data_IF_320229371661
#
_entry.id   IF_320229371661
#
_cell.length_a   1.000
_cell.length_b   1.000
_cell.length_c   1.000
_cell.angle_alpha   90.00
_cell.angle_beta   90.00
_cell.angle_gamma   90.00
#
_symmetry.space_group_name_H-M   'P 1'
#
loop_
_entity.id
_entity.type
_entity.pdbx_description
1 polymer ?
#
# COMPACT_ATOMS: atom_id res chain seq x y z
N UNK A 1 0.55 -37.72 -11.25
CA UNK A 1 0.53 -36.36 -11.37
C UNK A 1 1.88 -35.24 -11.22
N UNK A 2 1.91 -34.76 -13.25
CA UNK A 2 3.43 -34.23 -12.91
C UNK A 2 3.28 -33.00 -12.16
N UNK A 3 3.98 -32.47 -11.16
CA UNK A 3 3.77 -31.59 -10.66
C UNK A 3 4.38 -30.35 -10.86
N UNK A 4 3.84 -29.56 -12.36
CA UNK A 4 4.41 -28.27 -12.58
C UNK A 4 5.35 -27.81 -11.98
N UNK A 5 6.33 -27.33 -11.92
CA UNK A 5 7.67 -26.39 -11.33
C UNK A 5 6.83 -25.26 -11.54
N UNK A 6 5.75 -24.88 -11.46
CA UNK A 6 5.14 -23.18 -11.84
C UNK A 6 4.98 -22.38 -10.32
N UNK A 7 5.79 -21.65 -10.19
CA UNK A 7 5.51 -20.68 -8.79
C UNK A 7 4.10 -20.39 -8.16
N UNK A 8 4.29 -20.86 -6.79
CA UNK A 8 3.04 -20.52 -6.02
C UNK A 8 3.44 -19.23 -5.43
N UNK A 9 1.81 -18.43 -5.90
CA UNK A 9 1.90 -17.55 -4.73
C UNK A 9 1.54 -17.15 -3.60
N UNK A 10 2.43 -16.32 -2.85
CA UNK A 10 2.25 -15.96 -1.60
C UNK A 10 0.56 -15.05 -1.22
N UNK A 11 -0.09 -15.62 -0.61
CA UNK A 11 -1.17 -15.54 -0.01
C UNK A 11 -0.78 -14.44 0.49
N UNK A 12 -1.57 -13.11 0.56
CA UNK A 12 -0.96 -11.99 0.89
C UNK A 12 0.17 -10.76 0.50
N UNK A 13 0.33 -11.62 -0.40
CA UNK A 13 1.68 -10.62 -1.54
C UNK A 13 1.05 -9.34 -1.81
N UNK A 14 0.41 -9.13 -1.95
CA UNK A 14 -0.25 -7.46 -2.72
C UNK A 14 -0.36 -6.69 -1.30
N UNK A 15 -0.22 -7.37 0.17
CA UNK A 15 -0.79 -6.40 1.02
C UNK A 15 1.29 -5.99 1.55
N UNK A 16 1.65 -6.69 1.34
CA UNK A 16 3.42 -7.07 1.34
C UNK A 16 3.99 -5.75 0.50
N UNK A 17 3.56 -5.86 -1.03
CA UNK A 17 4.11 -4.98 -1.81
C UNK A 17 3.47 -3.68 -1.75
N UNK A 18 2.58 -3.45 -1.11
CA UNK A 18 1.66 -2.06 -1.02
C UNK A 18 2.49 -1.93 0.49
N UNK A 19 3.05 -2.05 1.39
CA UNK A 19 3.84 -1.88 2.37
C UNK A 19 4.86 -1.28 2.34
N UNK A 20 6.12 -2.08 1.35
CA UNK A 20 7.03 -1.45 0.68
C UNK A 20 6.69 -0.71 -0.08
N UNK A 21 5.98 0.00 -0.81
CA UNK A 21 5.76 0.99 -1.70
C UNK A 21 4.79 2.15 -0.69
N UNK A 22 4.52 2.03 0.15
CA UNK A 22 3.98 2.88 0.95
C UNK A 22 5.47 3.27 2.15
N UNK A 23 5.89 1.79 2.18
CA UNK A 23 7.61 2.53 3.00
C UNK A 23 8.45 4.10 2.20
N UNK A 24 8.71 3.31 0.85
CA UNK A 24 9.15 4.02 -0.01
C UNK A 24 8.92 5.21 -0.23
N UNK A 25 7.39 5.67 -0.42
CA UNK A 25 6.83 7.07 -0.44
C UNK A 25 6.71 8.25 0.58
N UNK A 26 6.78 7.28 1.89
CA UNK A 26 6.94 7.97 3.24
C UNK A 26 8.54 8.25 3.57
N UNK A 27 9.60 7.36 3.31
CA UNK A 27 11.14 7.95 2.94
C UNK A 27 10.80 8.59 1.97
N UNK A 28 10.75 9.07 0.78
CA UNK A 28 10.99 10.39 0.34
C UNK A 28 10.58 11.47 0.87
N UNK A 29 9.17 11.33 1.08
CA UNK A 29 8.20 12.49 2.00
C UNK A 29 9.47 13.10 3.03
N UNK A 30 9.55 12.12 4.02
CA UNK A 30 10.51 12.59 4.81
C UNK A 30 11.66 13.06 4.80
N UNK A 31 12.71 12.74 3.52
CA UNK A 31 13.24 13.15 3.30
C UNK A 31 14.06 14.29 2.44
N UNK A 32 12.70 14.57 1.13
CA UNK A 32 12.56 15.60 1.14
C UNK A 32 12.50 16.90 1.85
N UNK A 33 11.20 16.70 3.16
CA UNK A 33 10.92 17.64 4.32
C UNK A 33 11.78 17.73 4.55
N UNK A 34 12.89 17.06 5.64
CA UNK A 34 14.02 17.64 6.00
C UNK A 34 15.01 18.63 5.69
N UNK A 35 14.95 18.04 4.02
CA UNK A 35 16.15 19.16 3.17
C UNK A 35 15.35 19.84 3.25
N UNK A 36 13.92 20.59 2.73
CA UNK A 36 13.62 21.73 2.32
C UNK A 36 13.53 22.38 4.15
N UNK A 37 12.95 22.07 5.28
CA UNK A 37 13.20 22.21 6.46
C UNK A 37 15.22 22.65 6.86
N UNK A 38 15.95 21.99 6.54
CA UNK A 38 17.31 22.31 6.43
C UNK A 38 18.12 23.35 5.06
N UNK A 39 17.17 24.00 4.46
CA UNK A 39 17.80 24.17 3.07
C UNK A 39 18.77 24.08 2.06
N UNK A 40 18.54 22.44 1.88
CA UNK A 40 19.18 21.77 1.41
C UNK A 40 20.55 21.49 1.25
N UNK A 41 21.03 21.27 2.59
CA UNK A 41 22.69 21.20 3.03
C UNK A 41 23.27 20.20 2.06
N UNK A 42 24.30 20.61 1.51
CA UNK A 42 25.26 19.66 0.98
C UNK A 42 26.02 18.54 1.69
N UNK A 43 26.26 17.65 1.98
CA UNK A 43 26.80 16.61 2.72
C UNK A 43 28.24 16.51 1.70
N UNK A 44 29.61 17.24 1.86
CA UNK A 44 30.56 16.50 1.01
C UNK A 44 31.28 17.65 0.08
N UNK A 45 30.41 19.27 0.31
CA UNK A 45 30.55 20.22 -0.23
C UNK A 45 32.34 20.65 -0.29
N UNK A 46 33.34 20.28 0.65
CA UNK A 46 34.65 20.68 1.09
C UNK A 46 35.60 19.66 -0.13
N UNK A 47 35.51 18.66 -1.14
CA UNK A 47 36.34 17.81 -1.98
C UNK A 47 35.20 17.19 -2.86
N UNK A 48 36.10 16.47 -3.61
CA UNK A 48 35.08 16.20 -5.30
C UNK A 48 33.87 15.04 -5.39
N UNK A 49 33.51 15.12 -3.79
CA UNK A 49 33.11 13.58 -3.28
C UNK A 49 31.79 14.24 -3.00
N UNK A 50 30.56 14.44 -4.11
CA UNK A 50 29.14 13.61 -3.25
C UNK A 50 28.79 12.31 -3.10
N UNK A 51 28.41 12.44 -1.87
CA UNK A 51 28.27 10.74 -1.79
C UNK A 51 26.60 11.09 -1.73
N UNK A 52 26.04 10.50 -2.73
CA UNK A 52 24.25 10.77 -2.94
C UNK A 52 24.02 9.46 -2.12
N UNK A 53 22.65 10.15 -1.72
CA UNK A 53 21.72 9.34 -0.50
C UNK A 53 21.38 7.81 -1.88
N UNK A 54 21.34 7.90 -2.87
CA UNK A 54 21.12 6.71 -3.93
C UNK A 54 22.05 5.49 -3.54
N UNK A 55 23.17 6.09 -3.08
CA UNK A 55 24.19 4.69 -2.61
C UNK A 55 23.78 4.28 -1.40
N UNK A 56 22.97 4.53 -0.85
CA UNK A 56 22.39 4.42 0.44
C UNK A 56 21.47 3.53 0.64
N UNK A 57 20.53 4.24 -0.61
CA UNK A 57 19.65 3.73 -1.30
C UNK A 57 19.75 2.11 -1.67
N UNK A 58 20.76 1.61 -2.63
CA UNK A 58 20.98 0.90 -3.72
C UNK A 58 21.74 0.07 -2.15
N UNK A 59 22.77 0.52 -1.14
CA UNK A 59 22.96 -0.44 -0.02
C UNK A 59 21.93 -1.07 0.72
N UNK A 60 21.24 -0.45 0.84
CA UNK A 60 19.78 -0.67 2.04
C UNK A 60 18.68 -1.60 0.79
N UNK A 61 18.94 -1.83 -0.07
CA UNK A 61 18.25 -2.64 -1.02
C UNK A 61 19.04 -3.73 -1.53
N UNK A 62 20.46 -3.99 -1.39
CA UNK A 62 21.27 -5.09 -1.23
C UNK A 62 20.95 -5.94 -0.19
N UNK A 63 21.01 -5.07 1.36
CA UNK A 63 21.16 -5.41 2.65
C UNK A 63 19.26 -6.34 2.66
N UNK A 64 18.40 -5.78 2.23
CA UNK A 64 17.16 -6.55 2.62
C UNK A 64 17.42 -7.65 1.50
N UNK A 65 17.98 -7.49 0.52
CA UNK A 65 18.15 -8.95 -0.54
C UNK A 65 18.82 -9.88 0.25
N UNK A 66 19.80 -9.48 0.96
CA UNK A 66 20.89 -10.32 1.77
C UNK A 66 19.91 -11.40 3.07
N UNK A 67 19.13 -9.66 3.77
CA UNK A 67 18.05 -10.31 4.92
C UNK A 67 17.18 -11.50 4.52
N UNK A 68 16.58 -11.33 3.27
CA UNK A 68 15.53 -12.14 3.20
C UNK A 68 16.34 -13.97 2.66
N UNK A 69 18.10 -13.67 2.04
CA UNK A 69 18.92 -14.68 1.87
C UNK A 69 18.94 -15.50 2.93
N UNK A 70 19.18 -15.00 3.78
CA UNK A 70 19.88 -15.58 5.41
C UNK A 70 18.89 -15.66 6.12
N UNK A 71 17.62 -14.94 6.23
CA UNK A 71 16.71 -15.25 7.97
C UNK A 71 15.14 -16.07 6.85
N UNK A 72 14.73 -17.11 7.84
CA UNK A 72 13.44 -17.11 7.39
C UNK A 72 12.30 -16.78 8.57
N UNK A 73 11.49 -16.39 7.64
CA UNK A 73 10.19 -16.34 8.73
C UNK A 73 9.47 -14.53 8.60
N UNK A 74 8.70 -14.40 9.30
CA UNK A 74 7.35 -13.78 9.20
C UNK A 74 8.25 -12.11 9.52
N UNK A 75 9.07 -12.25 10.99
CA UNK A 75 9.50 -11.10 11.46
C UNK A 75 10.34 -10.58 10.17
N UNK A 76 11.90 -11.60 9.92
CA UNK A 76 12.65 -11.14 8.91
C UNK A 76 12.14 -10.74 7.22
N UNK A 77 11.23 -11.00 7.16
CA UNK A 77 10.10 -10.55 5.86
C UNK A 77 9.86 -9.14 5.25
N UNK A 78 9.59 -8.77 7.51
CA UNK A 78 9.07 -7.55 7.46
C UNK A 78 9.90 -6.38 7.20
N UNK A 79 11.04 -6.77 8.11
CA UNK A 79 12.52 -6.02 8.26
C UNK A 79 12.98 -5.92 7.05
N UNK A 80 13.01 -7.12 5.79
CA UNK A 80 13.10 -7.55 4.53
C UNK A 80 12.02 -5.63 3.72
N UNK A 81 11.01 -5.64 3.70
CA UNK A 81 9.91 -5.19 3.26
C UNK A 81 10.54 -3.35 3.88
N UNK A 82 10.47 -3.40 5.03
CA UNK A 82 11.00 -2.05 5.75
C UNK A 82 12.63 -1.47 4.95
N UNK A 83 13.24 -2.38 5.42
CA UNK A 83 15.25 -2.12 4.61
C UNK A 83 14.91 -1.22 3.02
N UNK A 84 14.39 -2.81 2.59
CA UNK A 84 13.84 -2.70 1.30
C UNK A 84 13.07 -1.38 0.46
N UNK A 85 11.86 -1.19 1.49
CA UNK A 85 11.00 0.44 0.72
C UNK A 85 11.99 1.38 1.56
N UNK A 86 12.45 1.83 2.49
CA UNK A 86 13.67 2.72 2.73
C UNK A 86 14.57 2.81 1.53
N UNK A 87 14.82 1.64 1.12
CA UNK A 87 15.93 2.08 0.15
C UNK A 87 15.96 1.98 -1.30
N UNK A 88 14.41 1.84 -1.45
CA UNK A 88 13.89 2.34 -2.93
C UNK A 88 13.84 3.83 -2.71
N UNK A 89 12.98 3.91 -1.60
CA UNK A 89 12.61 5.63 -1.63
C UNK A 89 13.66 6.67 -1.41
N UNK A 90 14.72 6.18 -0.80
CA UNK A 90 16.15 6.80 -0.93
C UNK A 90 16.90 7.27 -2.04
N UNK A 91 16.67 5.46 -2.90
CA UNK A 91 17.06 5.64 -4.35
C UNK A 91 16.17 6.07 -5.09
N UNK A 92 14.66 6.84 -5.80
CA UNK A 92 13.92 7.23 -5.88
C UNK A 92 13.84 8.87 -5.64
N UNK A 93 14.38 9.08 -4.67
CA UNK A 93 14.15 10.69 -4.49
C UNK A 93 15.45 11.38 -5.13
N UNK A 94 16.64 10.78 -5.29
CA UNK A 94 17.93 11.18 -5.90
C UNK A 94 17.86 11.31 -7.70
N UNK A 95 16.47 10.27 -7.87
CA UNK A 95 16.82 10.03 -9.02
C UNK A 95 16.58 11.49 -10.46
N UNK A 96 16.38 12.49 -9.68
CA UNK A 96 16.50 13.70 -10.38
C UNK A 96 17.49 14.06 -11.20
N UNK A 97 18.96 14.19 -10.01
CA UNK A 97 20.28 14.18 -10.33
C UNK A 97 21.00 13.18 -11.41
N UNK A 98 20.40 12.42 -11.20
CA UNK A 98 20.87 11.15 -12.15
C UNK A 98 20.50 11.47 -13.68
N UNK A 99 19.50 12.19 -14.08
CA UNK A 99 18.81 11.69 -15.51
C UNK A 99 19.23 13.46 -15.91
N UNK A 100 19.51 14.57 -15.31
CA UNK A 100 20.04 15.59 -15.92
C UNK A 100 21.62 15.61 -15.92
N UNK A 101 22.33 15.91 -17.06
CA UNK A 101 23.69 16.38 -16.79
C UNK A 101 24.26 17.65 -16.33
N UNK A 102 23.88 17.98 -15.45
CA UNK A 102 23.28 19.46 -14.97
C UNK A 102 23.24 18.87 -13.04
N UNK A 103 23.19 17.54 -12.42
CA UNK A 103 22.63 17.62 -11.37
C UNK A 103 20.99 17.95 -11.07
N UNK A 104 20.65 18.31 -11.42
CA UNK A 104 19.36 18.72 -11.27
C UNK A 104 18.27 17.94 -10.47
N UNK A 105 17.92 18.10 -8.89
CA UNK A 105 16.81 17.97 -8.01
C UNK A 105 15.49 17.84 -8.58
N UNK A 106 15.08 19.01 -9.03
CA UNK A 106 14.11 19.48 -9.55
C UNK A 106 13.53 18.81 -10.91
N UNK A 107 14.68 18.47 -11.88
CA UNK A 107 14.27 17.86 -12.95
C UNK A 107 12.78 17.03 -13.76
N UNK A 108 11.96 17.58 -14.17
CA UNK A 108 10.85 17.38 -14.83
C UNK A 108 10.26 15.83 -14.19
N UNK A 109 11.09 15.24 -15.44
CA UNK A 109 10.53 13.72 -15.57
C UNK A 109 11.20 12.46 -15.00
N UNK A 110 11.87 13.32 -13.31
CA UNK A 110 12.24 12.78 -12.40
C UNK A 110 11.44 12.15 -11.29
N UNK A 111 10.29 13.04 -10.97
CA UNK A 111 8.79 13.09 -10.72
C UNK A 111 7.86 12.07 -11.29
N UNK A 112 7.86 11.76 -13.03
CA UNK A 112 6.96 10.78 -13.83
C UNK A 112 8.12 9.24 -13.85
N UNK A 113 9.56 9.15 -13.69
CA UNK A 113 9.92 7.65 -13.73
C UNK A 113 9.72 7.14 -12.23
N UNK A 114 10.04 8.27 -10.85
CA UNK A 114 8.84 8.17 -9.18
C UNK A 114 7.92 7.56 -9.77
N UNK A 115 7.14 8.05 -10.22
CA UNK A 115 5.49 7.48 -10.27
C UNK A 115 5.27 6.44 -11.32
N UNK A 116 6.36 6.11 -12.33
CA UNK A 116 5.91 5.10 -13.19
C UNK A 116 6.58 4.06 -12.73
N UNK A 117 7.28 4.25 -11.75
CA UNK A 117 8.77 3.14 -10.49
C UNK A 117 7.08 2.61 -9.92
N UNK A 118 7.16 3.42 -9.15
CA UNK A 118 5.80 2.96 -8.10
C UNK A 118 4.61 2.41 -8.59
N UNK A 119 4.16 3.01 -9.55
CA UNK A 119 2.77 2.30 -10.24
C UNK A 119 3.20 1.16 -10.71
N UNK A 120 4.11 0.60 -11.35
CA UNK A 120 4.70 -0.06 -12.12
C UNK A 120 4.53 -1.11 -10.92
N UNK A 121 5.39 -1.21 -9.76
CA UNK A 121 5.66 -2.27 -8.82
C UNK A 121 3.96 -2.97 -8.29
N UNK A 122 3.60 -0.95 -7.87
CA UNK A 122 1.85 -1.42 -6.90
C UNK A 122 0.85 -2.44 -8.27
N UNK A 123 1.03 -2.29 -9.08
CA UNK A 123 0.02 -2.87 -10.46
C UNK A 123 0.49 -3.98 -10.77
N UNK A 124 1.83 -4.47 -10.86
CA UNK A 124 2.49 -5.54 -11.24
C UNK A 124 2.20 -6.48 -9.80
N UNK A 125 2.60 -6.00 -8.32
CA UNK A 125 2.37 -6.62 -7.65
C UNK A 125 0.49 -7.23 -7.24
N UNK A 126 -0.39 -6.57 -7.83
CA UNK A 126 -1.62 -6.69 -7.63
C UNK A 126 -2.04 -7.58 -8.72
N UNK A 127 -1.64 -7.25 -10.09
CA UNK A 127 -1.75 -8.20 -10.71
C UNK A 127 -1.42 -9.32 -11.06
N UNK A 128 -0.37 -9.92 -10.66
CA UNK A 128 0.05 -11.24 -9.86
C UNK A 128 -0.93 -12.36 -9.28
N UNK A 129 -1.57 -10.96 -8.31
CA UNK A 129 -2.62 -11.87 -7.30
C UNK A 129 -4.18 -11.90 -8.14
N UNK A 130 -4.46 -10.46 -8.32
CA UNK A 130 -5.75 -10.54 -9.27
C UNK A 130 -6.06 -11.42 -10.46
N UNK A 131 -4.77 -12.07 -11.19
CA UNK A 131 -5.41 -12.77 -12.44
C UNK A 131 -6.32 -14.11 -12.32
N UNK A 132 -6.28 -14.98 -11.21
CA UNK A 132 -6.60 -16.22 -11.07
C UNK A 132 -6.96 -16.33 -9.29
N UNK A 133 -8.61 -17.13 -9.70
CA UNK A 133 -8.76 -17.14 -7.95
C UNK A 133 -7.73 -18.24 -6.81
N UNK A 134 -7.36 -17.98 -5.69
CA UNK A 134 -6.37 -18.78 -5.29
C UNK A 134 -6.97 -20.41 -5.38
N UNK A 135 -5.82 -21.03 -5.83
CA UNK A 135 -5.57 -22.57 -6.18
C UNK A 135 -6.08 -23.42 -4.76
N UNK A 136 -6.64 -24.21 -4.65
CA UNK A 136 -6.60 -25.31 -3.43
C UNK A 136 -4.60 -25.62 -3.27
N UNK A 137 -3.79 -25.98 -3.91
CA UNK A 137 -2.48 -26.21 -3.85
C UNK A 137 -1.64 -24.77 -3.11
N UNK A 138 -2.49 -23.66 -3.61
CA UNK A 138 -1.63 -22.29 -2.69
C UNK A 138 -2.36 -22.08 -1.47
N UNK A 139 -3.48 -22.53 -0.89
CA UNK A 139 -4.03 -22.68 -0.09
C UNK A 139 -3.08 -23.70 1.21
N UNK A 140 -2.69 -25.09 0.39
CA UNK A 140 -2.01 -25.84 1.06
C UNK A 140 -0.39 -25.74 1.61
N UNK A 141 0.07 -24.54 0.54
CA UNK A 141 1.23 -24.17 0.33
C UNK A 141 1.43 -22.70 1.59
N UNK A 142 0.39 -22.19 1.51
CA UNK A 142 0.63 -21.25 2.53
C UNK A 142 0.23 -21.70 3.94
N UNK A 143 -0.47 -22.91 4.13
CA UNK A 143 -1.37 -23.05 5.60
C UNK A 143 -0.01 -24.47 5.80
N UNK A 144 0.87 -24.92 5.32
CA UNK A 144 2.24 -25.19 5.46
C UNK A 144 3.39 -24.66 5.98
N UNK A 145 3.49 -23.68 4.98
CA UNK A 145 4.23 -22.22 5.48
C UNK A 145 3.90 -22.09 7.20
N UNK A 146 2.75 -21.47 7.05
CA UNK A 146 1.98 -21.17 8.20
C UNK A 146 2.33 -21.67 9.24
N UNK A 147 1.85 -23.12 9.42
CA UNK A 147 1.98 -23.99 11.05
C UNK A 147 2.96 -24.30 11.04
N UNK A 148 4.54 -24.18 9.91
CA UNK A 148 5.84 -24.13 10.70
C UNK A 148 6.51 -22.74 10.75
N UNK A 149 6.24 -22.08 10.54
CA UNK A 149 6.45 -20.41 10.97
C UNK A 149 6.02 -20.04 12.10
N UNK A 150 4.17 -20.67 12.75
CA UNK A 150 3.92 -21.02 13.83
C UNK A 150 4.45 -21.92 15.06
N UNK A 151 4.82 -22.65 14.78
CA UNK A 151 5.31 -23.40 15.66
C UNK A 151 6.97 -23.24 16.11
N UNK A 152 8.06 -22.43 15.05
CA UNK A 152 8.58 -21.85 15.35
C UNK A 152 8.75 -20.35 16.10
N UNK A 153 7.77 -19.82 15.49
CA UNK A 153 7.69 -17.87 15.99
C UNK A 153 6.69 -17.78 16.78
N UNK A 154 5.29 -18.88 16.85
CA UNK A 154 4.08 -18.52 17.22
C UNK A 154 3.38 -17.85 16.10
N UNK A 155 2.25 -17.59 17.00
CA UNK A 155 1.21 -16.88 15.34
C UNK A 155 0.37 -16.28 16.44
N UNK A 156 -0.18 -14.64 15.13
CA UNK A 156 -1.04 -14.03 15.94
C UNK A 156 -2.90 -14.67 15.93
N UNK A 157 -4.25 -14.51 16.79
CA UNK A 157 -4.86 -15.02 16.45
C UNK A 157 -5.31 -15.26 15.32
N UNK A 158 -5.21 -13.29 14.23
CA UNK A 158 -5.90 -13.84 13.51
C UNK A 158 -5.13 -14.38 12.14
N UNK A 159 -4.55 -14.49 12.31
CA UNK A 159 -3.23 -15.71 11.55
C UNK A 159 -4.03 -16.86 11.63
N UNK A 160 -3.69 -17.31 12.16
CA UNK A 160 -4.12 -19.09 13.09
C UNK A 160 -5.18 -18.95 12.62
N UNK A 161 -6.49 -17.77 12.93
CA UNK A 161 -7.74 -18.18 12.17
C UNK A 161 -8.51 -18.23 10.64
N UNK A 162 -7.25 -17.25 9.87
CA UNK A 162 -6.76 -17.13 8.66
C UNK A 162 -6.80 -18.76 7.75
N UNK A 163 -5.62 -19.23 8.60
CA UNK A 163 -4.95 -20.32 7.78
C UNK A 163 -5.89 -21.70 8.54
N UNK A 164 -6.77 -21.59 9.77
CA UNK A 164 -7.86 -22.68 10.06
C UNK A 164 -9.16 -23.00 8.58
N UNK A 165 -9.04 -21.05 8.59
CA UNK A 165 -10.66 -21.08 7.62
C UNK A 165 -10.32 -21.56 6.08
N UNK A 166 -8.77 -21.65 6.28
CA UNK A 166 -8.11 -21.57 4.69
C UNK A 166 -8.33 -23.75 4.37
N UNK A 167 -7.80 -24.03 5.74
CA UNK A 167 -7.95 -25.46 5.67
C UNK A 167 -9.34 -26.21 5.49
N UNK A 168 -10.11 -25.80 6.39
CA UNK A 168 -11.87 -25.86 6.11
C UNK A 168 -12.22 -25.89 4.76
N UNK A 169 -11.74 -24.95 3.98
CA UNK A 169 -11.86 -24.66 2.43
C UNK A 169 -11.29 -25.50 1.70
N UNK A 170 -9.95 -26.14 2.37
CA UNK A 170 -9.64 -27.04 1.74
C UNK A 170 -9.95 -28.39 1.54
N UNK A 171 -10.09 -28.98 2.72
CA UNK A 171 -11.32 -30.11 3.12
C UNK A 171 -12.31 -30.33 2.48
N UNK A 172 -13.35 -29.39 2.63
CA UNK A 172 -14.48 -29.09 1.25
C UNK A 172 -13.97 -29.21 0.12
N UNK A 173 -13.02 -28.94 -0.25
CA UNK A 173 -12.27 -29.25 -1.77
C UNK A 173 -11.93 -30.84 -2.11
N UNK A 174 -11.66 -31.39 -1.17
CA UNK A 174 -11.73 -33.27 -1.38
C UNK A 174 -10.38 -33.40 -1.71
N UNK A 175 -9.18 -32.80 -0.98
CA UNK A 175 -7.91 -33.12 -0.38
C UNK A 175 -8.05 -34.60 0.91
N UNK A 176 -7.25 -34.95 0.14
CA UNK A 176 -6.56 -36.17 1.38
C UNK A 176 -6.76 -35.91 3.02
N UNK A 177 -7.56 -36.54 3.24
CA UNK A 177 -8.03 -36.34 4.86
C UNK A 177 -6.90 -36.51 5.59
N UNK A 178 -5.94 -37.35 5.57
CA UNK A 178 -4.56 -37.67 5.85
C UNK A 178 -3.87 -36.25 5.97
N UNK A 179 -3.41 -35.38 4.95
CA UNK A 179 -2.99 -34.24 4.86
C UNK A 179 -3.19 -33.14 5.61
N UNK A 180 -4.75 -33.17 5.59
CA UNK A 180 -5.68 -32.12 6.42
C UNK A 180 -5.35 -32.46 7.66
N UNK A 181 -5.86 -33.50 8.35
CA UNK A 181 -5.42 -34.07 9.60
C UNK A 181 -4.25 -33.38 9.99
N UNK A 182 -3.03 -33.58 9.56
CA UNK A 182 -1.66 -33.85 10.23
C UNK A 182 -1.16 -32.19 10.20
N UNK A 183 -1.88 -31.21 9.15
CA UNK A 183 -1.87 -29.85 9.00
C UNK A 183 -2.53 -28.56 10.11
N UNK A 184 -3.81 -29.78 10.04
CA UNK A 184 -5.01 -29.29 11.42
C UNK A 184 -3.80 -29.84 13.03
N UNK A 185 -3.49 -30.50 12.70
CA UNK A 185 -2.49 -31.04 14.49
C UNK A 185 -1.52 -30.03 14.50
N UNK A 186 -0.64 -30.13 12.93
CA UNK A 186 0.50 -28.79 13.37
C UNK A 186 0.07 -27.35 13.79
N UNK A 187 -1.05 -27.16 13.32
CA UNK A 187 -1.33 -25.99 13.48
C UNK A 187 -1.99 -25.50 15.08
N UNK A 188 -2.55 -26.72 15.58
CA UNK A 188 -3.36 -27.02 17.05
C UNK A 188 -2.17 -26.95 18.15
N UNK A 189 -0.48 -26.92 17.38
CA UNK A 189 0.46 -26.91 18.61
C UNK A 189 1.52 -25.53 18.39
N UNK A 190 0.50 -25.00 17.63
CA UNK A 190 1.36 -23.19 17.22
C UNK A 190 1.31 -22.89 18.61
N UNK A 191 1.89 -21.99 19.17
CA UNK A 191 1.78 -20.85 19.98
C UNK A 191 1.06 -19.67 19.77
N UNK A 192 0.03 -18.75 20.21
CA UNK A 192 -0.66 -17.89 20.34
C UNK A 192 -0.57 -16.86 20.62
N UNK A 193 -0.36 -15.91 20.63
CA UNK A 193 0.46 -14.31 20.46
C UNK A 193 -0.11 -12.97 19.98
N UNK A 194 -1.12 -12.44 21.30
CA UNK A 194 -1.13 -11.53 20.84
C UNK A 194 -0.08 -10.09 20.77
N UNK A 195 0.52 -9.78 19.21
CA UNK A 195 0.83 -8.96 19.13
C UNK A 195 0.49 -7.58 19.72
N UNK A 196 1.92 -6.49 20.16
CA UNK A 196 1.60 -5.88 20.67
C UNK A 196 1.00 -4.49 19.98
N UNK A 197 1.39 -4.71 18.46
CA UNK A 197 0.70 -3.80 17.48
C UNK A 197 -0.89 -4.03 17.60
N UNK A 198 -1.22 -5.14 17.92
CA UNK A 198 -2.95 -5.74 17.68
C UNK A 198 -3.55 -5.46 18.95
N UNK A 199 -2.93 -5.02 20.19
CA UNK A 199 -3.15 -4.80 21.10
C UNK A 199 -3.30 -3.07 21.00
N UNK A 200 -2.31 -2.20 20.25
CA UNK A 200 -2.19 -0.97 20.01
C UNK A 200 -3.04 -0.63 19.40
N UNK A 201 -3.61 -1.05 18.12
CA UNK A 201 -4.48 -0.91 17.30
C UNK A 201 -6.09 -0.86 17.97
N UNK A 202 -6.05 -1.91 18.87
CA UNK A 202 -7.26 -1.75 19.47
C UNK A 202 -7.26 -0.67 20.38
N UNK A 203 -6.27 -0.18 21.08
CA UNK A 203 -6.49 0.94 21.92
C UNK A 203 -6.58 1.99 21.25
N UNK A 204 -6.00 2.15 20.05
CA UNK A 204 -6.37 3.65 19.34
C UNK A 204 -7.30 3.73 19.26
N UNK A 205 -8.13 2.65 18.39
CA UNK A 205 -9.48 2.21 17.82
C UNK A 205 -10.59 2.52 19.13
N UNK A 206 -10.32 2.20 20.68
CA UNK A 206 -10.88 2.41 21.55
C UNK A 206 -11.07 4.02 21.91
N UNK A 207 -9.95 4.67 21.73
CA UNK A 207 -9.85 5.98 22.05
C UNK A 207 -10.04 6.90 20.24
N UNK A 208 -10.20 6.69 19.57
CA UNK A 208 -11.20 7.11 18.61
C UNK A 208 -12.75 7.15 18.58
N UNK A 209 -13.29 8.69 18.61
CA UNK A 209 -14.42 9.07 18.64
C UNK A 209 -16.00 7.97 17.74
N UNK A 210 -16.30 7.78 18.23
CA UNK A 210 -17.87 7.20 17.56
C UNK A 210 -18.51 7.76 16.30
N UNK A 211 -17.59 9.24 15.83
CA UNK A 211 -18.03 10.14 14.95
C UNK A 211 -17.03 9.35 13.87
N UNK A 212 -15.72 9.54 14.23
CA UNK A 212 -14.41 8.86 13.06
C UNK A 212 -14.86 7.83 12.59
N UNK A 213 -15.61 6.95 13.30
CA UNK A 213 -15.99 5.13 12.90
C UNK A 213 -17.39 5.49 12.08
N UNK A 214 -18.02 6.51 11.71
CA UNK A 214 -19.38 6.80 11.79
C UNK A 214 -19.11 6.17 9.68
N UNK A 215 -20.54 5.05 9.72
CA UNK A 215 -20.51 5.13 8.15
C UNK A 215 -20.53 6.46 7.16
N UNK A 216 -21.27 7.36 7.88
CA UNK A 216 -21.07 8.86 7.17
C UNK A 216 -19.93 9.25 6.63
N UNK A 217 -19.00 9.40 7.51
CA UNK A 217 -17.51 10.28 7.76
C UNK A 217 -16.65 9.24 6.43
N UNK A 218 -17.01 8.25 6.16
CA UNK A 218 -16.41 7.20 5.37
C UNK A 218 -16.55 7.48 4.29
N UNK A 219 -17.99 7.82 4.16
CA UNK A 219 -19.06 8.12 2.33
C UNK A 219 -18.43 9.36 2.41
N UNK A 220 -18.18 10.16 3.36
CA UNK A 220 -17.80 11.63 2.63
C UNK A 220 -16.48 11.73 2.62
N UNK A 221 -15.66 11.25 3.41
CA UNK A 221 -14.61 11.07 2.93
C UNK A 221 -14.26 10.53 1.39
N UNK A 222 -14.50 9.51 1.20
CA UNK A 222 -14.82 8.50 -0.23
C UNK A 222 -15.20 9.58 -1.09
N UNK A 223 -16.47 10.07 -0.88
CA UNK A 223 -17.29 11.40 -2.30
C UNK A 223 -15.80 12.59 -2.18
N UNK A 224 -15.50 12.92 -0.98
CA UNK A 224 -14.26 13.94 -1.23
C UNK A 224 -13.28 13.42 -2.07
N UNK A 225 -12.67 12.11 -1.82
CA UNK A 225 -11.60 11.69 -2.69
C UNK A 225 -11.86 11.55 -3.97
N UNK A 226 -13.31 10.77 -4.49
CA UNK A 226 -13.82 11.06 -5.85
C UNK A 226 -13.88 12.41 -6.06
N UNK A 227 -14.55 13.79 -5.64
CA UNK A 227 -14.25 14.47 -6.07
C UNK A 227 -12.88 15.45 -6.39
N UNK A 228 -12.31 15.19 -5.24
CA UNK A 228 -10.76 15.68 -5.64
C UNK A 228 -10.15 14.91 -6.74
N UNK A 229 -10.36 13.70 -6.84
CA UNK A 229 -9.52 12.83 -8.48
C UNK A 229 -10.11 13.69 -9.58
N UNK A 230 -11.37 13.89 -9.54
CA UNK A 230 -12.14 14.35 -11.12
C UNK A 230 -11.61 15.98 -11.02
N UNK A 231 -11.73 16.45 -10.04
CA UNK A 231 -11.22 17.88 -10.14
C UNK A 231 -9.97 17.91 -10.45
N UNK A 232 -8.71 16.93 -10.04
CA UNK A 232 -7.48 16.92 -10.75
C UNK A 232 -7.28 16.40 -12.24
N UNK A 233 -8.34 15.71 -12.67
CA UNK A 233 -8.27 14.78 -13.78
C UNK A 233 -8.74 16.04 -15.12
N UNK A 234 -9.39 16.83 -14.65
CA UNK A 234 -10.25 17.66 -15.35
C UNK A 234 -9.26 19.29 -15.60
N UNK A 235 -8.86 19.73 -14.13
CA UNK A 235 -7.85 20.52 -14.28
C UNK A 235 -6.28 20.07 -15.11
N UNK A 236 -6.08 18.80 -15.51
CA UNK A 236 -5.02 18.51 -16.13
C UNK A 236 -5.84 18.22 -17.61
N UNK A 237 -6.78 17.79 -17.85
CA UNK A 237 -7.22 18.06 -19.42
C UNK A 237 -7.72 19.45 -19.95
N UNK A 238 -7.71 20.21 -19.40
CA UNK A 238 -8.32 21.65 -19.69
C UNK A 238 -7.56 22.44 -19.77
N UNK A 239 -6.14 22.07 -19.32
CA UNK A 239 -5.05 23.24 -18.67
C UNK A 239 -5.53 24.36 -18.18
N UNK A 240 -6.39 24.00 -17.25
CA UNK A 240 -7.01 25.74 -16.07
C UNK A 240 -6.14 26.08 -15.33
N UNK A 241 -5.09 25.25 -15.00
CA UNK A 241 -4.02 25.71 -14.13
C UNK A 241 -4.36 25.47 -12.62
N UNK A 242 -5.56 24.91 -11.73
CA UNK A 242 -6.38 24.96 -10.15
C UNK A 242 -6.54 23.50 -10.13
N UNK A 243 -5.15 23.19 -9.20
CA UNK A 243 -4.77 22.55 -8.36
C UNK A 243 -5.09 22.42 -6.88
N UNK A 244 -5.85 21.07 -5.98
CA UNK A 244 -6.14 20.91 -5.19
C UNK A 244 -5.81 21.77 -4.30
N UNK A 245 -4.03 21.79 -3.94
CA UNK A 245 -2.96 22.63 -3.23
C UNK A 245 -2.98 23.67 -3.69
N UNK A 246 -3.63 24.34 -4.88
CA UNK A 246 -3.84 25.61 -5.26
C UNK A 246 -5.23 26.38 -4.99
N UNK A 247 -5.82 25.81 -5.14
CA UNK A 247 -7.45 25.78 -4.34
C UNK A 247 -7.77 25.77 -3.39
N UNK A 248 -6.80 24.85 -2.21
CA UNK A 248 -6.97 24.96 -0.79
C UNK A 248 -5.92 26.05 -0.09
N UNK A 249 -4.62 25.99 -0.86
CA UNK A 249 -3.99 27.35 0.09
C UNK A 249 -2.73 28.14 -1.03
N UNK A 250 -3.48 28.28 -2.15
CA UNK A 250 -2.80 29.64 -2.68
C UNK A 250 -1.07 29.52 -3.20
N UNK A 251 -1.01 28.34 -4.23
CA UNK A 251 0.87 28.23 -3.93
C UNK A 251 0.56 28.12 -6.17
N UNK A 252 1.65 29.24 -5.98
CA UNK A 252 2.15 29.50 -7.74
C UNK A 252 3.11 28.37 -8.06
N UNK A 253 2.85 27.42 -9.14
CA UNK A 253 3.99 26.64 -9.65
C UNK A 253 4.16 27.57 -11.22
N UNK A 254 5.64 26.81 -11.69
CA UNK A 254 5.67 27.71 -12.56
C UNK A 254 5.26 27.03 -14.14
N UNK A 255 5.23 27.82 -15.71
CA UNK A 255 4.02 27.68 -16.59
C UNK A 255 4.83 26.84 -17.88
N UNK A 256 5.99 26.29 -16.99
CA UNK A 256 6.98 25.25 -18.12
C UNK A 256 6.48 23.91 -17.39
N UNK A 257 5.74 23.81 -16.20
CA UNK A 257 5.80 22.52 -15.53
C UNK A 257 4.58 21.52 -15.93
N UNK A 258 3.68 22.44 -16.54
CA UNK A 258 2.05 21.72 -16.77
C UNK A 258 2.00 20.37 -17.65
N UNK A 259 2.92 20.67 -18.46
CA UNK A 259 2.32 19.77 -19.78
C UNK A 259 2.61 18.51 -19.72
N UNK A 260 3.93 17.74 -19.20
CA UNK A 260 3.93 16.25 -18.80
C UNK A 260 3.16 15.43 -18.22
N UNK A 261 3.39 16.16 -16.78
CA UNK A 261 2.20 16.23 -15.75
C UNK A 261 0.99 15.59 -16.01
N UNK A 262 0.57 16.38 -16.75
CA UNK A 262 -1.27 16.18 -16.75
C UNK A 262 -1.68 14.80 -17.11
N UNK A 263 -0.90 14.59 -18.24
CA UNK A 263 -1.39 12.64 -18.67
C UNK A 263 -1.49 11.91 -17.42
N UNK A 264 -0.57 12.07 -16.68
CA UNK A 264 -0.18 10.80 -15.34
C UNK A 264 -1.68 11.29 -14.75
N UNK A 265 -1.90 12.53 -14.23
CA UNK A 265 -2.73 12.72 -13.51
C UNK A 265 -3.98 12.91 -13.79
N UNK A 266 -4.63 12.74 -15.46
CA UNK A 266 -5.36 12.30 -16.37
C UNK A 266 -5.75 11.08 -15.44
N UNK A 267 -5.09 10.33 -16.02
CA UNK A 267 -5.24 8.97 -15.92
C UNK A 267 -5.26 8.29 -14.56
N UNK A 268 -4.57 8.61 -13.54
CA UNK A 268 -4.62 8.39 -12.07
C UNK A 268 -5.97 9.06 -11.86
N UNK A 269 -6.34 10.51 -12.08
CA UNK A 269 -7.29 11.36 -11.14
C UNK A 269 -9.11 10.25 -11.72
N UNK A 270 -8.92 10.07 -13.24
CA UNK A 270 -10.09 9.42 -14.06
C UNK A 270 -10.00 8.21 -13.14
N UNK A 271 -9.45 7.46 -13.44
CA UNK A 271 -9.26 5.59 -12.59
C UNK A 271 -9.66 5.98 -11.04
N UNK A 272 -9.31 6.41 -9.98
CA UNK A 272 -9.65 6.36 -8.84
C UNK A 272 -10.94 7.40 -9.23
N UNK A 273 -11.37 8.40 -9.58
CA UNK A 273 -13.17 8.53 -9.74
C UNK A 273 -13.82 7.85 -10.00
N UNK A 274 -13.36 7.02 -11.13
CA UNK A 274 -14.65 5.65 -11.62
C UNK A 274 -14.93 4.88 -10.58
N UNK A 275 -13.31 4.42 -10.33
CA UNK A 275 -13.44 3.38 -9.44
C UNK A 275 -13.82 3.66 -7.42
N UNK A 276 -13.87 4.52 -7.66
CA UNK A 276 -14.48 5.59 -6.04
C UNK A 276 -15.61 5.46 -6.18
N UNK A 277 -16.48 6.00 -7.29
CA UNK A 277 -17.81 6.25 -7.59
C UNK A 277 -18.37 4.79 -7.35
N UNK A 278 -17.81 4.19 -8.51
CA UNK A 278 -18.44 2.69 -8.60
C UNK A 278 -18.55 2.05 -7.20
N UNK A 279 -17.58 1.52 -6.31
CA UNK A 279 -17.55 1.54 -4.91
C UNK A 279 -18.71 1.94 -4.19
N UNK A 280 -18.37 3.36 -4.22
CA UNK A 280 -19.44 4.11 -3.36
C UNK A 280 -20.78 3.62 -3.75
N UNK A 281 -20.94 3.90 -4.58
CA UNK A 281 -22.39 3.59 -5.43
C UNK A 281 -22.75 2.07 -4.60
N UNK A 282 -22.32 1.26 -4.99
CA UNK A 282 -22.62 -0.42 -4.79
C UNK A 282 -22.26 -0.38 -3.04
N UNK A 283 -21.19 0.29 -2.45
CA UNK A 283 -21.49 0.47 -0.38
C UNK A 283 -23.13 0.83 -0.18
N UNK A 284 -23.31 2.15 -0.72
CA UNK A 284 -24.97 2.76 -0.92
C UNK A 284 -25.90 1.78 -1.29
N UNK A 285 -25.78 1.20 -2.50
CA UNK A 285 -27.20 0.55 -2.73
C UNK A 285 -27.52 -0.38 -1.79
N UNK A 286 -27.07 -1.49 -0.68
CA UNK A 286 -27.43 -1.83 -0.13
C UNK A 286 -27.43 -3.35 -0.20
N UNK A 287 -26.52 -3.68 -1.00
CA UNK A 287 -26.29 -5.54 -1.19
C UNK A 287 -26.09 -6.24 -0.10
N UNK A 288 -25.77 -7.43 -0.59
CA UNK A 288 -25.08 -8.66 0.28
C UNK A 288 -24.01 -7.70 1.53
N UNK A 289 -23.76 -8.77 2.99
CA UNK A 289 -22.68 -7.94 3.30
C UNK A 289 -21.26 -8.13 2.60
N UNK A 290 -21.06 -9.45 2.06
CA UNK A 290 -20.03 -9.86 0.95
C UNK A 290 -19.97 -8.39 -0.09
N UNK A 291 -21.02 -8.22 -0.64
CA UNK A 291 -20.30 -7.08 -1.86
C UNK A 291 -20.54 -5.68 -1.35
N UNK A 292 -20.74 -5.50 -0.34
CA UNK A 292 -20.22 -4.52 0.83
C UNK A 292 -18.96 -4.10 0.84
N UNK A 293 -18.36 -5.75 1.87
CA UNK A 293 -16.81 -5.72 1.80
C UNK A 293 -16.00 -5.30 0.90
N UNK A 294 -16.59 -5.79 -0.78
CA UNK A 294 -15.77 -5.97 -1.98
C UNK A 294 -15.50 -4.38 -2.10
N UNK A 295 -16.79 -3.89 -2.02
CA UNK A 295 -16.70 -2.34 -2.61
C UNK A 295 -16.16 -1.43 -1.58
N UNK A 296 -15.94 -1.77 -0.23
CA UNK A 296 -15.19 -1.28 0.26
C UNK A 296 -13.55 -1.24 0.31
N UNK A 297 -13.42 -2.53 0.14
CA UNK A 297 -11.83 -3.16 -0.58
C UNK A 297 -11.49 -2.53 -1.61
N UNK A 298 -12.66 -2.20 -2.79
CA UNK A 298 -12.23 -1.27 -3.95
C UNK A 298 -11.63 -0.08 -3.48
N UNK A 299 -12.78 0.57 -2.75
CA UNK A 299 -12.46 2.01 -2.34
C UNK A 299 -10.71 2.33 -1.38
N UNK A 300 -10.98 1.33 -0.86
CA UNK A 300 -9.43 1.44 0.04
C UNK A 300 -8.46 1.29 -0.88
N UNK A 301 -8.60 0.13 -1.91
CA UNK A 301 -7.09 0.34 -2.90
C UNK A 301 -6.73 1.38 -3.66
N UNK A 302 -7.91 1.88 -3.90
CA UNK A 302 -8.20 3.12 -4.66
C UNK A 302 -7.44 4.26 -4.22
N UNK A 303 -8.04 4.22 -2.97
CA UNK A 303 -7.41 5.62 -1.69
C UNK A 303 -5.66 5.49 -1.57
N UNK A 304 -5.63 4.01 -1.60
CA UNK A 304 -4.20 3.77 -1.64
C UNK A 304 -3.25 4.19 -2.68
N UNK A 305 -3.71 3.68 -3.43
CA UNK A 305 -3.33 4.31 -5.19
C UNK A 305 -2.98 5.41 -5.33
N UNK A 306 -4.03 6.31 -5.05
CA UNK A 306 -4.10 7.32 -5.35
C UNK A 306 -3.63 8.53 -4.28
N UNK A 307 -3.76 8.24 -2.69
CA UNK A 307 -2.60 8.85 -1.65
C UNK A 307 -0.94 8.67 -2.21
N UNK A 308 -1.03 7.56 -3.07
CA UNK A 308 0.63 6.77 -2.54
C UNK A 308 1.45 7.48 -3.65
N UNK A 309 0.46 7.39 -4.68
CA UNK A 309 0.79 7.23 -5.91
C UNK A 309 0.92 9.29 -6.13
N UNK A 310 -0.40 9.47 -6.47
CA UNK A 310 -0.86 11.02 -6.31
C UNK A 310 0.07 11.58 -5.01
N UNK A 311 0.43 11.86 -4.21
CA UNK A 311 1.19 12.49 -2.71
C UNK A 311 2.33 12.11 -3.60
N UNK A 312 3.17 11.56 -4.14
CA UNK A 312 4.53 11.76 -4.30
C UNK A 312 5.02 12.60 -5.72
N UNK A 313 3.92 12.41 -6.40
CA UNK A 313 4.11 13.63 -7.72
C UNK A 313 3.82 14.90 -6.50
N UNK A 314 2.79 15.15 -6.44
CA UNK A 314 2.68 16.28 -5.40
C UNK A 314 3.55 16.64 -4.69
N UNK A 315 3.90 16.07 -4.31
CA UNK A 315 5.38 16.45 -3.24
C UNK A 315 6.49 16.86 -4.68
N UNK A 316 6.28 16.43 -5.00
CA UNK A 316 7.95 16.78 -5.94
C UNK A 316 7.54 17.64 -6.88
N UNK A 317 6.44 18.28 -6.86
CA UNK A 317 5.86 19.65 -7.62
C UNK A 317 5.86 20.73 -6.93
N UNK A 318 4.84 20.62 -5.63
CA UNK A 318 4.21 21.09 -5.00
C UNK A 318 5.23 21.51 -2.81
N UNK A 319 6.44 20.38 -2.97
CA UNK A 319 6.61 20.48 -2.00
C UNK A 319 6.13 19.94 -0.54
N UNK A 320 6.32 20.92 0.40
CA UNK A 320 6.05 20.90 1.79
C UNK A 320 4.13 20.69 1.81
N UNK A 321 3.14 21.43 0.40
CA UNK A 321 2.01 21.22 0.33
C UNK A 321 1.11 20.20 0.50
N UNK A 322 2.45 19.46 -0.25
CA UNK A 322 1.71 17.70 -0.85
C UNK A 322 1.23 16.95 0.40
N UNK A 323 1.94 17.31 1.53
CA UNK A 323 1.96 16.49 3.22
C UNK A 323 0.20 16.69 3.50
N UNK A 324 -0.19 17.85 3.33
CA UNK A 324 -1.77 17.82 3.46
C UNK A 324 -2.59 17.24 2.68
N UNK A 325 -2.53 17.34 1.32
CA UNK A 325 -2.91 15.71 0.41
C UNK A 325 -2.91 14.13 0.96
N UNK A 326 -1.33 13.91 1.30
CA UNK A 326 -1.15 13.10 2.03
C UNK A 326 -1.88 12.82 3.12
N UNK A 327 -2.34 13.63 4.26
CA UNK A 327 -2.84 13.62 5.22
C UNK A 327 -3.99 13.56 5.45
N UNK A 328 -4.76 13.75 4.41
CA UNK A 328 -6.00 13.54 3.78
C UNK A 328 -6.21 12.02 3.27
N UNK A 329 -5.44 11.72 2.57
CA UNK A 329 -5.40 10.47 1.71
C UNK A 329 -5.05 9.30 3.01
N UNK A 330 -4.15 9.36 3.78
CA UNK A 330 -3.77 9.04 4.80
C UNK A 330 -4.83 8.27 5.70
N UNK A 331 -5.79 9.72 6.01
CA UNK A 331 -6.93 9.97 7.01
C UNK A 331 -7.88 8.88 6.37
N UNK A 332 -8.28 9.25 4.97
CA UNK A 332 -9.23 8.50 4.04
C UNK A 332 -8.98 6.78 4.46
N UNK A 333 -8.01 6.58 4.06
CA UNK A 333 -7.66 5.30 4.10
C UNK A 333 -7.63 4.30 5.26
N UNK A 334 -7.75 4.81 6.71
CA UNK A 334 -7.76 4.38 7.66
C UNK A 334 -9.38 4.76 8.48
N UNK A 335 -9.77 5.21 7.41
CA UNK A 335 -11.27 5.15 8.06
C UNK A 335 -12.00 4.21 7.32
N UNK A 336 -11.79 3.52 5.76
CA UNK A 336 -12.38 2.79 5.11
C UNK A 336 -12.00 1.35 5.80
N UNK A 337 -10.40 1.22 6.04
CA UNK A 337 -9.85 0.38 7.01
C UNK A 337 -10.88 -0.19 8.04
N UNK A 338 -11.06 1.20 9.04
CA UNK A 338 -12.46 0.95 10.26
C UNK A 338 -13.80 -0.09 9.65
N UNK A 339 -13.87 0.55 8.54
CA UNK A 339 -15.36 0.07 7.88
C UNK A 339 -15.34 -1.12 7.18
N UNK A 340 -14.12 -1.88 6.69
CA UNK A 340 -13.74 -3.24 6.36
C UNK A 340 -13.96 -3.86 7.63
N UNK A 341 -13.36 -3.05 8.59
CA UNK A 341 -13.45 -4.27 9.51
C UNK A 341 -14.55 -4.69 10.52
N UNK A 342 -15.48 -3.39 10.54
CA UNK A 342 -16.70 -3.42 10.77
C UNK A 342 -18.40 -4.49 10.15
N UNK A 343 -18.08 -4.25 8.85
CA UNK A 343 -19.07 -5.14 8.19
C UNK A 343 -18.46 -6.54 8.04
N UNK A 344 -17.32 -6.52 7.96
CA UNK A 344 -16.50 -8.41 8.22
C UNK A 344 -16.89 -8.98 9.27
N UNK A 345 -17.31 -8.30 9.99
CA UNK A 345 -17.55 -9.05 11.64
C UNK A 345 -19.18 -9.16 11.25
N UNK A 346 -19.92 -8.53 10.49
CA UNK A 346 -21.46 -9.00 9.94
C UNK A 346 -21.70 -10.03 9.27
N UNK A 347 -20.65 -10.49 7.83
CA UNK A 347 -20.77 -11.24 7.34
C UNK A 347 -19.97 -12.56 8.01
N UNK A 348 -19.31 -12.47 8.72
CA UNK A 348 -18.93 -13.87 10.01
C UNK A 348 -20.23 -14.29 10.85
N UNK A 349 -20.67 -13.09 11.23
CA UNK A 349 -21.89 -13.24 12.11
C UNK A 349 -23.35 -13.99 11.32
N UNK A 350 -23.36 -13.65 10.09
CA UNK A 350 -24.49 -14.18 8.95
C UNK A 350 -24.36 -15.62 8.58
N UNK A 351 -22.93 -15.68 8.62
CA UNK A 351 -22.23 -17.25 8.46
C UNK A 351 -22.38 -18.41 9.43
N UNK A 352 -22.67 -17.92 10.70
CA UNK A 352 -22.53 -18.88 12.00
C UNK A 352 -23.76 -19.51 12.14
N UNK A 353 -25.08 -18.42 11.65
CA UNK A 353 -26.37 -18.93 11.55
C UNK A 353 -26.89 -19.80 10.58
#
# INVERSE_FOLDING_TARGET
MTASARPVRALGGSDRVTALVVIATVTIVVVRTYLALTGYPQIGGHSNLHIAHALFGGGLMILALVLGCLFVGSRARWIEIVVGGVGIGLFLDEVGKFVTKTNDYFYHPAAEIMYLTILIVVIGGNLVQAVHRTTVRERLVDVGIGAAEGMAFGLTRERLRNLSASLDAIEAAGVDPIEVAALRSALSRCDVHDGRAAALGRRVRSMLPRWVVSRRLAAAAGWLMAITALQVALSSLGGFGIRPSQLLFEAGGGDTVEVMSDRVYIVLGSVTFVCSVVALVRWRRGGTPQVRVQALRLLHATAIAFTVVGGVVDFAEFGGFALVSIVVGVTTILLLRAQIAIESTVVEADVTQ
#
